data_IF_250995408934
#
_entry.id   IF_250995408934
#
_cell.length_a   1.000
_cell.length_b   1.000
_cell.length_c   1.000
_cell.angle_alpha   90.00
_cell.angle_beta   90.00
_cell.angle_gamma   90.00
#
_symmetry.space_group_name_H-M   'P 1'
#
loop_
_entity.id
_entity.type
_entity.pdbx_description
1 polymer ?
#
# COMPACT_ATOMS: atom_id res chain seq x y z
N UNK A 1 27.30 -27.10 -9.87
CA UNK A 1 27.49 -28.01 -9.65
C UNK A 1 29.35 -28.17 -10.63
N UNK A 2 29.90 -29.37 -9.58
CA UNK A 2 31.08 -29.73 -9.84
C UNK A 2 31.32 -30.71 -11.08
N UNK A 3 32.16 -30.42 -12.17
CA UNK A 3 32.48 -31.81 -13.19
C UNK A 3 33.78 -31.88 -13.09
N UNK A 4 34.75 -32.85 -13.07
CA UNK A 4 35.68 -33.10 -13.07
C UNK A 4 35.71 -33.35 -14.73
N UNK A 5 36.68 -32.40 -15.57
CA UNK A 5 37.57 -33.12 -16.76
C UNK A 5 38.34 -33.41 -17.22
N UNK A 6 39.34 -34.43 -17.75
CA UNK A 6 40.44 -34.64 -17.98
C UNK A 6 41.30 -33.49 -19.35
N UNK A 7 41.27 -32.84 -19.15
CA UNK A 7 42.41 -31.84 -19.85
C UNK A 7 43.90 -32.14 -20.12
N UNK A 8 44.08 -32.09 -21.72
CA UNK A 8 45.51 -32.70 -22.04
C UNK A 8 46.44 -31.37 -21.42
N UNK A 9 47.08 -31.20 -20.81
CA UNK A 9 48.22 -30.05 -20.49
C UNK A 9 49.94 -30.75 -20.68
N UNK A 10 50.77 -29.34 -21.63
CA UNK A 10 52.05 -29.65 -21.63
C UNK A 10 52.96 -29.58 -20.76
N UNK A 11 54.12 -30.56 -20.74
CA UNK A 11 54.54 -29.73 -19.68
C UNK A 11 55.68 -28.87 -19.96
N UNK A 12 56.67 -28.89 -19.14
CA UNK A 12 58.01 -27.59 -19.70
C UNK A 12 58.83 -28.49 -20.72
N UNK A 13 58.89 -30.03 -20.97
CA UNK A 13 59.46 -30.23 -22.03
C UNK A 13 58.92 -30.76 -23.40
N UNK A 14 57.71 -30.27 -23.29
CA UNK A 14 56.67 -30.31 -24.44
C UNK A 14 55.98 -32.03 -24.55
N UNK A 15 55.85 -32.09 -23.52
CA UNK A 15 55.17 -33.74 -23.22
C UNK A 15 53.76 -33.61 -22.66
N UNK A 16 52.82 -34.19 -23.53
CA UNK A 16 51.35 -34.51 -22.65
C UNK A 16 50.88 -34.85 -22.45
N UNK A 17 50.40 -34.71 -21.12
CA UNK A 17 49.75 -35.69 -19.68
C UNK A 17 48.46 -35.04 -20.35
N UNK A 18 47.51 -36.05 -19.20
CA UNK A 18 46.26 -35.45 -18.73
C UNK A 18 46.29 -35.36 -17.26
N UNK A 19 45.29 -34.09 -17.15
CA UNK A 19 45.52 -33.37 -15.42
C UNK A 19 43.62 -33.28 -15.17
N UNK A 20 43.60 -33.30 -14.12
CA UNK A 20 41.95 -34.03 -13.98
C UNK A 20 41.71 -32.14 -13.66
N UNK A 21 40.93 -31.56 -14.75
CA UNK A 21 40.23 -29.89 -13.84
C UNK A 21 39.07 -30.10 -13.68
N UNK A 22 38.86 -29.59 -12.23
CA UNK A 22 37.37 -29.21 -11.95
C UNK A 22 36.55 -28.16 -12.32
N UNK A 23 35.49 -28.17 -13.92
CA UNK A 23 34.94 -27.28 -13.98
C UNK A 23 34.13 -27.08 -12.92
N UNK A 24 33.39 -25.59 -12.45
CA UNK A 24 32.59 -25.12 -11.81
C UNK A 24 31.87 -24.82 -12.86
N UNK A 25 30.70 -25.16 -13.35
CA UNK A 25 29.31 -25.04 -13.97
C UNK A 25 27.80 -24.59 -13.18
N UNK A 26 26.89 -24.33 -13.73
CA UNK A 26 25.71 -23.89 -13.45
C UNK A 26 25.44 -22.72 -12.18
N UNK A 27 26.56 -21.79 -12.33
CA UNK A 27 26.40 -20.85 -11.24
C UNK A 27 24.96 -20.51 -11.44
N UNK A 28 24.31 -20.20 -10.36
CA UNK A 28 23.24 -19.44 -9.92
C UNK A 28 23.27 -18.35 -8.89
N UNK A 29 22.75 -17.34 -9.04
CA UNK A 29 22.76 -15.98 -7.53
C UNK A 29 21.62 -17.12 -6.94
N UNK A 30 21.87 -17.58 -5.83
CA UNK A 30 20.61 -17.42 -4.50
C UNK A 30 20.38 -15.83 -4.27
N UNK A 31 18.70 -15.89 -4.62
CA UNK A 31 17.82 -15.09 -4.67
C UNK A 31 17.05 -15.13 -3.98
N UNK A 32 16.85 -14.14 -2.62
CA UNK A 32 15.86 -14.03 -1.89
C UNK A 32 14.02 -14.19 -1.82
N UNK A 33 14.23 -13.58 -3.80
CA UNK A 33 13.05 -13.43 -4.53
C UNK A 33 13.21 -14.19 -5.74
N UNK A 34 12.24 -14.89 -6.35
CA UNK A 34 12.52 -15.14 -7.59
C UNK A 34 11.71 -14.36 -8.71
N UNK A 35 11.90 -14.75 -9.98
CA UNK A 35 11.03 -13.29 -11.12
C UNK A 35 9.23 -13.37 -10.89
N UNK A 36 8.78 -14.11 -11.09
CA UNK A 36 7.30 -14.53 -10.31
C UNK A 36 7.22 -13.86 -9.46
N UNK A 37 7.76 -13.91 -8.08
CA UNK A 37 7.29 -12.99 -7.08
C UNK A 37 7.95 -11.55 -6.92
N UNK A 38 8.67 -11.13 -7.72
CA UNK A 38 9.25 -9.81 -7.75
C UNK A 38 7.68 -9.59 -8.64
N UNK A 39 7.65 -10.12 -9.86
CA UNK A 39 6.53 -9.27 -10.97
C UNK A 39 5.51 -9.37 -10.11
N UNK A 40 4.92 -10.07 -9.26
CA UNK A 40 3.82 -10.42 -8.10
C UNK A 40 3.74 -8.51 -7.49
N UNK A 41 5.33 -8.56 -6.78
CA UNK A 41 5.10 -7.05 -6.27
C UNK A 41 5.13 -5.74 -7.00
N UNK A 42 5.54 -6.03 -8.08
CA UNK A 42 5.59 -5.10 -9.04
C UNK A 42 4.21 -4.47 -9.99
N UNK A 43 3.10 -5.64 -10.10
CA UNK A 43 1.99 -5.62 -10.55
C UNK A 43 0.86 -4.88 -8.92
N UNK A 44 1.14 -5.08 -8.12
CA UNK A 44 0.39 -4.69 -7.01
C UNK A 44 0.95 -3.06 -6.63
N UNK A 45 2.17 -2.77 -6.94
CA UNK A 45 2.50 -1.36 -6.98
C UNK A 45 1.77 -0.80 -8.09
N UNK A 46 1.68 -1.37 -9.03
CA UNK A 46 1.08 -0.83 -10.54
C UNK A 46 -0.66 -0.35 -10.20
N UNK A 47 -0.61 -1.51 -9.54
CA UNK A 47 -2.70 -1.83 -9.36
C UNK A 47 -3.19 -0.82 -8.39
N UNK A 48 -2.01 -0.37 -7.17
CA UNK A 48 -2.05 0.95 -6.45
C UNK A 48 -2.24 2.14 -7.07
N UNK A 49 -3.64 2.42 -6.49
CA UNK A 49 -4.17 3.80 -6.78
C UNK A 49 -3.76 5.09 -5.83
N UNK A 50 -3.28 4.09 -4.51
CA UNK A 50 -2.76 5.38 -3.46
C UNK A 50 -1.26 5.61 -3.45
N UNK A 51 -0.97 5.17 -4.66
CA UNK A 51 0.98 5.82 -4.68
C UNK A 51 1.00 6.66 -5.85
N UNK A 52 1.73 7.84 -5.44
CA UNK A 52 1.95 8.78 -6.73
C UNK A 52 2.76 7.76 -8.11
N UNK A 53 2.50 8.50 -9.12
CA UNK A 53 3.29 7.34 -9.87
C UNK A 53 4.41 7.70 -9.94
N UNK A 54 5.52 8.82 -9.70
CA UNK A 54 6.77 8.95 -9.61
C UNK A 54 7.24 8.15 -8.68
N UNK A 55 6.46 8.14 -7.15
CA UNK A 55 7.48 6.98 -6.50
C UNK A 55 7.04 5.50 -6.75
N UNK A 56 5.85 4.80 -7.72
CA UNK A 56 5.59 3.79 -7.91
C UNK A 56 6.81 3.71 -8.82
N UNK A 57 6.95 4.50 -10.04
CA UNK A 57 8.35 4.14 -10.96
C UNK A 57 9.65 3.85 -9.99
N UNK A 58 9.55 4.92 -9.10
CA UNK A 58 11.12 4.27 -8.51
C UNK A 58 11.09 2.70 -7.37
N UNK A 59 9.53 3.01 -6.84
CA UNK A 59 9.85 1.59 -6.17
C UNK A 59 9.82 0.59 -7.14
N UNK A 60 9.41 0.16 -8.69
CA UNK A 60 9.58 -0.07 -9.05
C UNK A 60 11.45 -0.62 -9.68
N UNK A 61 11.62 0.14 -10.17
CA UNK A 61 12.98 0.26 -10.36
C UNK A 61 13.97 -0.17 -9.19
N UNK A 62 13.32 -0.07 -7.97
CA UNK A 62 14.20 -0.75 -6.58
C UNK A 62 14.06 -2.36 -7.01
N UNK A 63 12.70 -2.84 -7.14
CA UNK A 63 12.39 -4.22 -7.02
C UNK A 63 13.33 -5.04 -8.21
N UNK A 64 13.32 -4.38 -9.46
CA UNK A 64 13.87 -4.73 -10.91
C UNK A 64 15.44 -5.22 -10.45
N UNK A 65 16.06 -4.21 -9.35
CA UNK A 65 17.11 -3.93 -9.23
C UNK A 65 17.74 -5.37 -8.31
N UNK A 66 16.97 -6.36 -8.00
CA UNK A 66 16.55 -7.50 -6.76
C UNK A 66 16.96 -8.65 -8.13
N UNK A 67 17.07 -8.31 -9.22
CA UNK A 67 17.03 -9.44 -10.65
C UNK A 67 17.91 -8.81 -11.15
N UNK A 68 18.20 -9.72 -12.27
CA UNK A 68 18.54 -9.86 -13.11
C UNK A 68 18.19 -8.68 -14.89
N UNK A 69 19.37 -8.15 -15.76
CA UNK A 69 18.75 -7.75 -16.64
C UNK A 69 17.99 -8.11 -17.66
N UNK A 70 17.63 -9.18 -17.65
CA UNK A 70 16.82 -9.70 -18.30
C UNK A 70 15.11 -9.51 -18.02
N UNK A 71 15.25 -9.41 -16.25
CA UNK A 71 13.49 -9.29 -16.04
C UNK A 71 13.18 -8.05 -16.48
N UNK A 72 13.77 -7.23 -16.31
CA UNK A 72 13.26 -5.53 -16.72
C UNK A 72 12.34 -5.38 -18.07
N UNK A 73 12.95 -6.63 -19.12
CA UNK A 73 12.58 -6.41 -20.22
C UNK A 73 10.91 -7.29 -20.23
N UNK A 74 10.45 -8.44 -19.21
CA UNK A 74 9.49 -8.74 -18.85
C UNK A 74 8.12 -8.01 -18.58
N UNK A 75 8.76 -6.64 -17.42
CA UNK A 75 7.63 -5.52 -17.14
C UNK A 75 7.22 -4.77 -17.85
N UNK A 76 7.16 -4.70 -19.27
CA UNK A 76 7.20 -3.37 -19.78
C UNK A 76 5.43 -3.82 -20.75
N UNK A 77 5.02 -4.94 -20.60
CA UNK A 77 3.92 -5.68 -21.27
C UNK A 77 2.45 -5.08 -20.17
N UNK A 78 3.19 -4.47 -19.16
CA UNK A 78 1.77 -4.05 -17.86
C UNK A 78 2.00 -2.45 -18.05
N UNK A 79 1.14 -1.14 -18.60
CA UNK A 79 1.32 0.12 -17.93
C UNK A 79 -0.27 -0.01 -16.70
N UNK A 80 0.10 1.34 -16.17
CA UNK A 80 -0.64 1.79 -15.71
C UNK A 80 -0.61 3.26 -16.18
N UNK A 81 -1.99 4.03 -16.02
CA UNK A 81 -2.03 5.16 -16.36
C UNK A 81 -1.91 6.22 -15.02
N UNK A 82 -0.98 7.44 -15.45
CA UNK A 82 -0.49 8.20 -14.27
C UNK A 82 -2.17 8.83 -13.60
N UNK A 83 -3.07 8.82 -14.19
CA UNK A 83 -4.11 9.57 -13.62
C UNK A 83 -5.16 9.09 -12.57
N UNK A 84 -4.54 7.71 -12.77
CA UNK A 84 -5.49 6.82 -11.88
C UNK A 84 -4.87 6.67 -10.27
N UNK A 85 -3.71 7.34 -10.22
CA UNK A 85 -2.55 7.69 -9.30
C UNK A 85 -3.10 8.88 -8.63
N UNK A 86 -2.85 9.21 -7.36
CA UNK A 86 -2.69 10.16 -6.37
C UNK A 86 -1.65 11.05 -6.41
N UNK A 87 -1.82 12.16 -6.17
CA UNK A 87 -0.42 13.23 -6.42
C UNK A 87 0.40 13.41 -4.83
N UNK A 88 -0.40 12.70 -4.23
CA UNK A 88 0.24 13.27 -2.92
C UNK A 88 1.58 12.82 -2.36
N UNK A 89 2.46 13.19 -2.53
CA UNK A 89 3.97 12.46 -2.27
C UNK A 89 4.30 12.38 -0.76
N UNK A 90 3.78 12.80 -0.15
CA UNK A 90 3.68 12.88 1.69
C UNK A 90 2.70 11.23 2.00
N UNK A 91 2.58 10.86 1.29
CA UNK A 91 1.52 9.10 1.93
C UNK A 91 2.50 8.47 2.42
N UNK A 92 3.63 8.14 2.11
CA UNK A 92 4.65 7.41 3.36
C UNK A 92 4.61 8.11 4.59
N UNK A 93 4.86 9.17 4.68
CA UNK A 93 5.56 9.74 5.75
C UNK A 93 4.11 9.84 6.83
N UNK A 94 2.82 10.33 5.59
CA UNK A 94 1.15 10.24 6.34
C UNK A 94 0.82 8.66 7.30
N UNK A 95 1.34 7.23 6.33
CA UNK A 95 1.00 6.46 7.25
C UNK A 95 2.42 6.35 8.09
N UNK A 96 3.30 6.28 8.37
CA UNK A 96 4.46 6.55 8.89
C UNK A 96 3.77 7.37 10.70
N UNK A 97 3.56 8.26 10.18
CA UNK A 97 3.07 9.14 11.59
C UNK A 97 1.49 8.53 12.20
N UNK A 98 0.83 8.26 11.45
CA UNK A 98 -0.33 7.30 11.35
C UNK A 98 -0.48 6.35 12.42
N UNK A 99 0.75 5.41 11.68
CA UNK A 99 1.18 4.26 12.53
C UNK A 99 1.44 4.34 14.16
N UNK A 100 2.60 5.28 14.23
CA UNK A 100 3.01 5.86 15.14
C UNK A 100 2.00 6.24 16.26
N UNK A 101 1.22 6.79 15.92
CA UNK A 101 0.04 7.66 16.55
C UNK A 101 -1.06 6.82 17.44
N UNK A 102 -1.49 5.82 16.46
CA UNK A 102 -2.25 4.39 16.70
C UNK A 102 -1.12 3.74 17.71
N UNK A 103 -0.34 3.54 17.68
CA UNK A 103 0.61 2.41 18.95
C UNK A 103 0.39 3.59 19.89
N UNK A 104 0.88 4.64 19.72
CA UNK A 104 0.92 5.47 21.19
C UNK A 104 -0.36 5.68 21.56
N UNK A 105 -1.30 5.76 20.96
CA UNK A 105 -3.02 5.82 21.77
C UNK A 105 -2.68 7.58 21.65
N UNK A 106 -2.13 8.10 20.20
CA UNK A 106 -2.00 9.89 20.66
C UNK A 106 -2.99 10.45 19.54
N UNK A 107 -3.36 11.33 19.91
CA UNK A 107 -4.35 12.27 18.78
C UNK A 107 -3.70 12.78 17.30
N UNK A 108 -4.39 12.93 16.56
CA UNK A 108 -3.49 13.52 15.15
C UNK A 108 -4.16 14.81 14.72
N UNK A 109 -4.02 15.48 14.80
CA UNK A 109 -4.14 17.00 13.98
C UNK A 109 -3.61 16.58 11.78
N UNK A 110 -4.45 17.10 11.13
CA UNK A 110 -4.04 17.61 9.79
C UNK A 110 -5.16 18.39 8.93
N UNK A 111 -4.76 18.62 7.82
CA UNK A 111 -5.66 19.41 7.08
C UNK A 111 -6.23 17.91 5.44
N UNK A 112 -7.19 18.24 5.23
CA UNK A 112 -8.17 16.92 4.25
C UNK A 112 -8.02 18.09 2.71
N UNK A 113 -7.86 17.57 2.11
CA UNK A 113 -7.87 17.44 0.54
C UNK A 113 -9.16 17.21 -0.23
N UNK A 114 -10.02 18.14 -0.64
CA UNK A 114 -10.87 18.19 -1.57
C UNK A 114 -11.01 18.62 -3.67
N UNK A 115 -11.12 18.31 -3.90
CA UNK A 115 -11.76 18.78 -5.40
C UNK A 115 -12.22 19.98 -5.38
N UNK A 116 -11.32 20.67 -5.99
CA UNK A 116 -12.24 22.26 -6.16
C UNK A 116 -12.85 22.20 -8.20
N UNK A 117 -13.19 23.10 -8.62
CA UNK A 117 -13.98 22.94 -9.90
C UNK A 117 -12.98 23.10 -10.36
N UNK A 118 -11.28 23.39 -10.66
CA UNK A 118 -10.75 23.49 -11.72
C UNK A 118 -9.45 22.26 -11.63
N UNK A 119 -10.67 21.15 -10.89
CA UNK A 119 -10.52 19.83 -11.02
C UNK A 119 -8.88 19.60 -10.24
N UNK A 120 -8.67 20.67 -9.19
CA UNK A 120 -7.23 20.47 -8.45
C UNK A 120 -7.62 19.98 -7.16
N UNK A 121 -6.83 19.64 -6.27
CA UNK A 121 -6.98 19.53 -4.67
C UNK A 121 -6.58 20.91 -4.42
N UNK A 122 -7.19 21.10 -3.19
CA UNK A 122 -7.13 21.92 -2.32
C UNK A 122 -7.43 21.90 -0.85
N UNK A 123 -6.54 22.69 0.24
CA UNK A 123 -7.00 22.06 1.38
C UNK A 123 -8.62 22.77 1.48
N UNK A 124 -9.45 21.81 2.09
CA UNK A 124 -10.65 22.13 2.63
C UNK A 124 -10.78 23.55 3.71
N UNK A 125 -11.86 23.76 2.99
CA UNK A 125 -12.25 25.31 4.37
C UNK A 125 -13.11 25.64 5.17
N UNK A 126 -12.81 26.48 6.28
CA UNK A 126 -13.78 26.62 6.88
C UNK A 126 -15.04 27.48 6.24
N UNK A 127 -16.35 28.17 6.74
CA UNK A 127 -16.78 28.91 6.56
C UNK A 127 -16.60 30.37 6.42
N UNK A 128 -15.35 30.59 7.20
CA UNK A 128 -14.54 32.00 7.32
C UNK A 128 -13.33 31.90 6.42
N UNK A 129 -13.14 31.17 5.29
CA UNK A 129 -12.04 30.88 4.61
C UNK A 129 -10.68 30.50 4.95
N UNK A 130 -10.57 30.46 6.41
CA UNK A 130 -9.62 29.36 6.92
C UNK A 130 -9.27 28.13 6.65
N UNK A 131 -8.55 27.50 6.58
CA UNK A 131 -8.53 26.00 6.39
C UNK A 131 -8.59 25.45 7.28
N UNK A 132 -9.59 24.49 6.56
CA UNK A 132 -9.63 23.90 8.26
C UNK A 132 -8.90 22.52 8.61
N UNK A 133 -9.17 22.44 9.82
CA UNK A 133 -8.14 21.62 10.61
C UNK A 133 -8.96 20.45 11.61
N UNK A 134 -8.50 19.20 11.11
CA UNK A 134 -9.21 18.04 11.60
C UNK A 134 -8.53 17.62 12.98
N UNK A 135 -9.13 17.52 14.48
CA UNK A 135 -8.07 16.79 15.34
C UNK A 135 -8.89 15.54 15.42
N UNK A 136 -8.34 14.23 15.51
CA UNK A 136 -8.90 12.61 15.47
C UNK A 136 -8.46 11.92 16.16
N UNK A 137 -9.12 11.10 16.31
CA UNK A 137 -8.73 10.15 17.78
C UNK A 137 -8.38 8.27 16.34
N UNK A 138 -7.23 8.33 16.07
CA UNK A 138 -6.86 6.94 15.37
C UNK A 138 -7.24 5.62 15.38
N UNK A 139 -8.25 4.69 14.79
CA UNK A 139 -7.93 3.81 15.78
C UNK A 139 -7.00 2.23 14.46
N UNK A 140 -7.26 2.48 13.08
CA UNK A 140 -6.90 1.40 12.27
C UNK A 140 -6.38 2.47 10.67
N UNK A 141 -5.90 1.80 9.99
CA UNK A 141 -5.38 1.88 8.89
C UNK A 141 -6.10 0.81 8.29
N UNK A 142 -6.36 0.78 7.01
CA UNK A 142 -7.65 -0.20 6.02
C UNK A 142 -7.04 -0.08 4.83
N UNK A 143 -6.29 -1.08 3.90
CA UNK A 143 -6.51 -0.91 2.52
C UNK A 143 -8.30 -1.83 1.66
N UNK A 144 -8.59 -0.32 1.20
CA UNK A 144 -9.77 -1.24 0.04
C UNK A 144 -9.70 -0.58 -1.32
N UNK A 145 -10.05 -1.18 -2.60
CA UNK A 145 -10.06 -0.91 -3.51
C UNK A 145 -8.59 0.10 -4.11
N UNK A 146 -7.57 -0.72 -3.73
CA UNK A 146 -6.42 -0.09 -4.40
C UNK A 146 -6.30 1.33 -3.44
N UNK A 147 -7.07 1.61 -2.21
CA UNK A 147 -6.82 2.74 -1.63
C UNK A 147 -6.19 2.72 -0.03
N UNK A 148 -5.95 3.49 0.60
CA UNK A 148 -5.74 3.59 2.51
C UNK A 148 -6.78 4.57 2.91
N UNK A 149 -7.51 4.11 3.96
CA UNK A 149 -8.64 4.28 4.87
C UNK A 149 -7.60 4.65 6.41
N UNK A 150 -7.98 5.82 6.91
CA UNK A 150 -7.66 5.74 8.18
C UNK A 150 -8.92 6.08 8.96
N UNK A 151 -9.32 4.79 9.72
CA UNK A 151 -10.22 4.74 10.62
C UNK A 151 -10.32 5.47 11.78
N UNK A 152 -10.72 6.32 11.79
CA UNK A 152 -10.79 7.09 13.36
C UNK A 152 -12.24 7.84 14.15
N UNK A 153 -12.30 8.39 14.71
CA UNK A 153 -13.15 9.28 15.05
C UNK A 153 -12.56 10.84 15.13
N UNK A 154 -13.73 11.52 14.90
CA UNK A 154 -13.77 13.30 14.68
C UNK A 154 -13.67 13.69 16.44
N UNK A 155 -13.08 14.02 16.78
CA UNK A 155 -12.83 14.56 18.33
C UNK A 155 -14.19 15.41 18.64
N UNK A 156 -14.08 16.04 17.84
CA UNK A 156 -15.93 16.82 17.90
C UNK A 156 -16.99 16.18 18.23
N UNK A 157 -17.06 14.84 18.03
CA UNK A 157 -18.31 14.03 17.72
C UNK A 157 -17.84 12.64 18.20
N UNK A 158 -18.98 11.84 18.20
CA UNK A 158 -18.77 10.28 18.73
C UNK A 158 -19.04 9.29 17.43
N UNK A 159 -18.97 9.52 16.81
CA UNK A 159 -18.91 8.84 14.97
C UNK A 159 -17.80 8.41 14.43
N UNK A 160 -18.22 7.51 13.99
CA UNK A 160 -16.85 6.94 13.29
C UNK A 160 -16.46 7.91 11.85
N UNK A 161 -15.32 8.00 11.31
CA UNK A 161 -14.81 8.85 9.92
C UNK A 161 -14.03 8.44 9.81
N UNK A 162 -14.19 7.82 8.16
CA UNK A 162 -13.23 7.23 7.46
C UNK A 162 -12.40 8.33 6.56
N UNK A 163 -11.33 8.28 6.68
CA UNK A 163 -10.20 9.12 5.94
C UNK A 163 -9.32 8.87 4.65
N UNK A 164 -9.31 9.19 3.90
CA UNK A 164 -8.42 8.72 2.60
C UNK A 164 -7.07 9.31 3.15
N UNK A 165 -6.02 7.94 2.96
CA UNK A 165 -4.86 8.89 3.18
C UNK A 165 -3.90 9.58 2.40
N UNK A 166 -4.18 9.17 0.86
CA UNK A 166 -3.95 10.54 -0.14
C UNK A 166 -4.53 11.60 -0.51
N UNK A 167 -5.22 11.84 0.45
CA UNK A 167 -6.16 13.03 0.95
C UNK A 167 -5.43 14.00 2.24
N UNK A 168 -4.70 13.06 2.90
CA UNK A 168 -4.42 14.23 3.99
C UNK A 168 -3.06 14.44 3.71
N UNK A 169 -3.18 16.19 4.42
CA UNK A 169 -1.76 16.96 4.56
C UNK A 169 -1.70 17.39 5.91
N UNK A 170 -0.14 18.40 5.73
CA UNK A 170 -0.23 18.58 6.95
C UNK A 170 -0.37 18.39 8.34
N UNK A 171 0.04 16.62 8.47
CA UNK A 171 -0.26 15.72 9.63
C UNK A 171 0.91 15.62 10.43
N UNK A 172 0.23 15.88 11.84
CA UNK A 172 1.10 15.85 13.06
C UNK A 172 0.45 15.46 14.49
N UNK A 173 1.26 14.09 15.16
CA UNK A 173 1.22 13.51 16.08
C UNK A 173 0.95 14.61 17.04
N UNK A 174 -0.03 14.59 18.39
CA UNK A 174 -0.52 15.76 19.32
C UNK A 174 -0.15 14.95 20.27
N UNK A 175 0.49 15.49 21.63
CA UNK A 175 0.69 14.67 23.07
C UNK A 175 -0.79 14.41 23.43
N UNK A 176 -1.93 15.01 23.14
CA UNK A 176 -2.89 14.47 23.77
C UNK A 176 -3.28 12.97 23.41
N UNK A 177 -3.45 12.65 24.54
CA UNK A 177 -4.18 10.68 24.26
C UNK A 177 -5.23 10.96 23.40
N UNK A 178 -5.63 9.79 22.51
CA UNK A 178 -6.65 9.90 21.83
C UNK A 178 -7.66 8.53 22.99
N UNK A 179 -9.23 9.03 22.56
CA UNK A 179 -10.02 8.93 22.88
C UNK A 179 -9.78 7.25 22.14
N UNK A 180 -10.22 5.89 23.52
CA UNK A 180 -10.22 5.00 23.16
C UNK A 180 -11.74 4.20 22.19
N UNK A 181 -11.34 3.46 21.04
CA UNK A 181 -12.71 2.78 20.18
C UNK A 181 -13.67 2.35 21.56
N UNK A 182 -13.66 1.79 21.99
CA UNK A 182 -14.20 1.42 23.29
C UNK A 182 -15.25 2.07 24.49
N UNK A 183 -14.63 3.30 24.23
CA UNK A 183 -14.90 4.55 25.02
C UNK A 183 -16.30 5.25 24.03
N UNK A 184 -16.47 5.06 23.18
CA UNK A 184 -17.07 5.48 22.40
C UNK A 184 -18.93 5.22 22.04
N UNK A 185 -19.92 6.11 22.90
CA UNK A 185 -21.12 5.62 23.45
C UNK A 185 -22.04 4.34 22.35
N UNK A 186 -21.45 4.44 21.40
CA UNK A 186 -22.04 2.87 20.21
C UNK A 186 -21.69 1.97 20.62
N UNK A 187 -19.97 1.75 21.29
CA UNK A 187 -18.77 0.59 20.77
C UNK A 187 -19.39 -0.41 21.89
N UNK A 188 -20.79 -0.38 22.69
CA UNK A 188 -20.73 -0.74 24.19
C UNK A 188 -19.64 -1.59 24.29
N UNK A 189 -18.54 -1.05 24.52
CA UNK A 189 -17.23 -1.15 25.13
C UNK A 189 -16.18 -2.34 24.40
N UNK A 190 -16.90 -2.72 23.39
CA UNK A 190 -16.13 -3.54 22.18
C UNK A 190 -15.01 -2.94 21.28
N UNK A 191 -14.08 -3.65 21.20
CA UNK A 191 -12.98 -3.35 20.26
C UNK A 191 -13.33 -3.06 19.02
N UNK A 192 -12.72 -2.36 18.14
CA UNK A 192 -13.08 -2.41 16.64
C UNK A 192 -12.79 -3.70 15.83
N UNK A 193 -13.81 -4.63 15.40
CA UNK A 193 -13.70 -5.71 14.80
C UNK A 193 -13.64 -5.12 13.08
N UNK A 194 -12.22 -5.47 12.52
CA UNK A 194 -12.04 -4.29 11.18
C UNK A 194 -12.52 -5.50 10.76
N UNK A 195 -12.81 -6.47 10.16
CA UNK A 195 -13.00 -7.51 9.50
C UNK A 195 -14.84 -7.17 8.98
N UNK A 196 -15.49 -7.31 10.56
CA UNK A 196 -16.80 -6.45 10.00
C UNK A 196 -16.91 -5.57 9.85
N UNK A 197 -16.49 -4.25 10.26
CA UNK A 197 -16.80 -2.75 9.92
C UNK A 197 -16.72 -2.78 8.65
N UNK A 198 -15.06 -3.32 7.86
CA UNK A 198 -14.84 -3.32 6.18
C UNK A 198 -15.84 -4.12 5.29
N UNK A 199 -16.39 -4.92 6.03
CA UNK A 199 -17.57 -6.08 4.89
C UNK A 199 -18.88 -5.13 5.40
N UNK A 200 -19.38 -4.21 6.74
CA UNK A 200 -20.73 -3.76 6.74
C UNK A 200 -20.21 -2.02 5.91
N UNK A 201 -19.05 -1.69 5.87
CA UNK A 201 -18.87 -0.37 5.15
C UNK A 201 -18.08 -0.49 3.55
N UNK A 202 -18.97 -1.27 2.72
CA UNK A 202 -18.48 -1.51 1.24
C UNK A 202 -17.61 -0.17 0.94
N UNK A 203 -17.86 1.40 0.65
CA UNK A 203 -17.69 2.29 0.21
C UNK A 203 -16.73 3.32 1.02
N UNK A 204 -16.58 2.60 2.15
CA UNK A 204 -15.46 3.46 3.37
C UNK A 204 -16.53 4.37 3.91
N UNK A 205 -17.58 4.31 3.82
CA UNK A 205 -18.72 5.95 4.26
C UNK A 205 -19.33 4.97 5.69
N UNK A 206 -19.34 6.05 6.59
CA UNK A 206 -20.01 5.55 8.29
C UNK A 206 -21.41 6.23 7.93
N UNK A 207 -22.00 5.18 8.38
CA UNK A 207 -23.88 5.29 8.14
C UNK A 207 -24.33 4.01 9.22
N UNK A 208 -25.81 3.89 9.42
CA UNK A 208 -26.47 3.15 10.12
C UNK A 208 -27.05 1.80 8.93
N UNK A 209 -26.46 0.92 9.47
CA UNK A 209 -26.58 -0.52 8.43
C UNK A 209 -27.74 -0.40 8.01
N UNK A 210 -28.56 -0.95 7.59
CA UNK A 210 -29.86 -1.49 6.71
C UNK A 210 -30.05 -2.71 6.26
N UNK A 211 -30.80 -3.64 6.80
CA UNK A 211 -30.98 -4.88 5.99
C UNK A 211 -32.18 -4.54 4.73
N UNK A 212 -31.55 -5.07 3.39
CA UNK A 212 -31.97 -4.30 2.20
C UNK A 212 -32.54 -6.31 1.45
N UNK A 213 -33.62 -6.18 1.34
CA UNK A 213 -34.46 -7.63 0.42
C UNK A 213 -34.64 -6.57 -0.91
N UNK A 214 -33.80 -7.43 -2.12
CA UNK A 214 -34.17 -7.69 -3.09
C UNK A 214 -34.33 -8.93 -4.22
N UNK A 215 -34.85 -8.84 -5.23
CA UNK A 215 -35.00 -10.27 -5.97
C UNK A 215 -34.53 -9.40 -7.31
N UNK A 216 -33.44 -10.58 -7.54
CA UNK A 216 -32.83 -10.91 -8.86
C UNK A 216 -33.22 -12.20 -9.72
N UNK A 217 -33.00 -11.72 -11.09
CA UNK A 217 -33.18 -13.00 -12.19
C UNK A 217 -31.27 -13.45 -11.59
N UNK A 218 -31.61 -14.43 -12.18
CA UNK A 218 -30.39 -15.63 -12.03
C UNK A 218 -29.68 -14.98 -12.96
N UNK A 219 -29.44 -14.59 -14.09
CA UNK A 219 -28.36 -14.18 -14.86
C UNK A 219 -27.71 -13.26 -13.74
N UNK A 220 -28.78 -11.92 -13.42
CA UNK A 220 -27.55 -10.97 -12.37
C UNK A 220 -26.84 -11.63 -11.15
N UNK A 221 -26.73 -12.81 -11.01
CA UNK A 221 -26.63 -13.22 -9.59
C UNK A 221 -24.70 -12.96 -10.08
N UNK A 222 -24.22 -12.52 -11.02
CA UNK A 222 -22.56 -12.70 -10.82
C UNK A 222 -22.52 -11.04 -10.53
N UNK A 223 -23.38 -10.29 -11.11
CA UNK A 223 -23.47 -8.73 -11.06
C UNK A 223 -23.57 -8.15 -9.72
N UNK A 224 -24.54 -9.46 -8.54
CA UNK A 224 -24.31 -8.86 -6.76
C UNK A 224 -23.66 -9.98 -5.83
N UNK A 225 -22.74 -10.84 -6.61
CA UNK A 225 -22.02 -11.41 -5.77
C UNK A 225 -20.64 -10.86 -5.77
#
# INVERSE_FOLDING_TARGET
SESIRMIKVKDKNGDEYEEESVIMSDFYLNRDFDDSELRLLIDGLLFSKHIPYSQCKSLISKIEGLSNVYFKSRVKHIMTFPEDKTDNRQLFYNIEIIDEAISKKKQLSFNYLEYGTDKKMHIKKRPDGTDREYIINPYQMAAKEGKYYLICNYDKYDDISNYRLDRICNIKMLDTPAKLFESLPWSNGIPLDLHKYMTEHIYMYSSPNVRAKFRITKPMISDVI
#
